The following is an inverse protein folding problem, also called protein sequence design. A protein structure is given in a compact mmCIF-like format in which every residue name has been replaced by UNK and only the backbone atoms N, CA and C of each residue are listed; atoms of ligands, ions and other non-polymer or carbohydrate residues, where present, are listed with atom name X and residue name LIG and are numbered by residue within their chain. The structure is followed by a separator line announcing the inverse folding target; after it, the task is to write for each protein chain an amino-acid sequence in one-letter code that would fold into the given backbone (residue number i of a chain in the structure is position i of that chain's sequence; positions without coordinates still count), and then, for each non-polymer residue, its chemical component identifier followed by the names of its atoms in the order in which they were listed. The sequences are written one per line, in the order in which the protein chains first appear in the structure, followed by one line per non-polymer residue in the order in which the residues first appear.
data_IF_156059091009
#
_entry.id   IF_156059091009
#
_cell.length_a   1.000
_cell.length_b   1.000
_cell.length_c   1.000
_cell.angle_alpha   90.00
_cell.angle_beta   90.00
_cell.angle_gamma   90.00
#
_symmetry.space_group_name_H-M   'P 1'
#
loop_
_entity.id
_entity.type
_entity.pdbx_description
1 polymer ?
#
# COMPACT_ATOMS: atom_id res chain seq x y z
N UNK A 1 43.90 1.87 -68.37
CA UNK A 1 45.13 2.05 -67.69
C UNK A 1 44.72 2.86 -66.12
N UNK A 2 44.38 2.62 -65.13
CA UNK A 2 44.99 2.69 -64.01
C UNK A 2 45.25 3.97 -63.71
N UNK A 3 45.27 4.64 -62.73
CA UNK A 3 44.33 4.42 -61.06
C UNK A 3 44.36 4.54 -59.88
N UNK A 4 43.43 5.03 -59.01
CA UNK A 4 43.19 5.52 -57.80
C UNK A 4 44.07 6.75 -57.30
N UNK A 5 43.01 7.52 -56.68
CA UNK A 5 43.12 7.33 -55.16
C UNK A 5 41.91 7.97 -54.55
N UNK A 6 40.84 7.75 -54.32
CA UNK A 6 39.87 8.56 -53.57
C UNK A 6 40.00 8.07 -52.42
N UNK A 7 40.50 7.97 -50.91
CA UNK A 7 40.88 7.35 -49.76
C UNK A 7 39.55 7.98 -48.78
N UNK A 8 38.44 7.13 -49.08
CA UNK A 8 37.45 6.71 -48.04
C UNK A 8 38.31 6.32 -46.85
N UNK A 9 37.26 7.56 -46.11
CA UNK A 9 37.92 7.18 -44.57
C UNK A 9 37.13 6.59 -43.85
N UNK A 10 36.71 5.46 -44.19
CA UNK A 10 35.92 4.42 -43.31
C UNK A 10 36.38 4.71 -41.64
N UNK A 11 35.47 5.34 -40.71
CA UNK A 11 35.85 5.26 -39.89
C UNK A 11 35.11 4.34 -38.73
N UNK A 12 35.56 2.93 -38.57
CA UNK A 12 35.51 2.10 -37.85
C UNK A 12 34.33 2.25 -36.54
N UNK A 13 33.49 3.02 -36.18
CA UNK A 13 32.40 2.63 -35.47
C UNK A 13 32.97 1.00 -35.31
N UNK A 14 33.61 0.96 -34.02
CA UNK A 14 33.51 -0.57 -33.37
C UNK A 14 32.14 -0.18 -32.13
N UNK A 15 31.33 -0.41 -32.76
CA UNK A 15 30.47 -0.53 -31.50
C UNK A 15 30.90 -1.79 -30.54
N UNK A 16 31.86 -1.60 -29.70
CA UNK A 16 31.70 -2.10 -28.29
C UNK A 16 29.63 -2.26 -27.83
N UNK A 17 29.78 -3.56 -28.30
CA UNK A 17 28.28 -4.27 -27.40
C UNK A 17 29.00 -4.12 -25.88
N UNK A 18 28.07 -3.03 -25.24
CA UNK A 18 27.90 -3.17 -24.30
C UNK A 18 26.87 -3.52 -23.45
N UNK A 19 27.64 -5.45 -24.16
CA UNK A 19 26.10 -6.58 -23.21
C UNK A 19 26.52 -6.23 -21.44
N UNK A 20 25.42 -5.89 -20.88
CA UNK A 20 25.10 -5.29 -19.60
C UNK A 20 24.79 -6.83 -19.25
N UNK A 21 25.85 -7.22 -18.64
CA UNK A 21 25.76 -8.82 -17.89
C UNK A 21 24.86 -8.41 -17.36
N UNK A 22 23.84 -9.22 -17.13
CA UNK A 22 22.79 -9.16 -16.74
C UNK A 22 23.49 -9.98 -14.84
N UNK A 23 23.74 -8.98 -14.03
CA UNK A 23 24.11 -9.77 -12.70
C UNK A 23 22.79 -9.54 -11.95
N UNK A 24 22.21 -11.15 -11.43
CA UNK A 24 21.31 -10.97 -10.37
C UNK A 24 21.67 -10.96 -8.95
N UNK A 25 20.46 -10.61 -8.46
CA UNK A 25 20.33 -10.17 -6.81
C UNK A 25 21.11 -11.42 -6.27
N UNK A 26 22.11 -11.17 -5.39
CA UNK A 26 22.95 -12.31 -4.37
C UNK A 26 21.39 -12.69 -3.22
N UNK A 27 21.43 -14.17 -3.56
CA UNK A 27 20.23 -14.80 -2.47
C UNK A 27 20.45 -15.57 -1.24
N UNK A 28 20.03 -15.70 -0.05
CA UNK A 28 21.08 -16.22 0.84
C UNK A 28 21.00 -17.87 0.09
N UNK A 29 22.09 -18.13 0.89
CA UNK A 29 23.08 -19.46 0.60
C UNK A 29 23.61 -19.57 -0.82
N UNK A 30 23.58 -18.69 -1.73
CA UNK A 30 24.57 -18.27 -2.68
C UNK A 30 25.99 -18.04 -2.24
N UNK A 31 27.26 -18.24 -2.87
CA UNK A 31 28.56 -17.42 -2.12
C UNK A 31 29.12 -16.02 -2.15
N UNK A 32 28.17 -15.14 -2.65
CA UNK A 32 28.15 -14.01 -2.77
C UNK A 32 27.61 -13.27 -1.07
N UNK A 33 26.75 -14.20 -0.68
CA UNK A 33 25.41 -13.47 0.29
C UNK A 33 26.47 -13.27 1.79
N UNK A 34 26.06 -11.97 2.66
CA UNK A 34 27.32 -12.02 3.40
C UNK A 34 27.53 -13.26 4.56
N UNK A 35 28.36 -13.52 4.69
CA UNK A 35 28.34 -14.58 5.82
C UNK A 35 28.09 -14.11 7.18
N UNK A 36 27.85 -15.24 8.28
CA UNK A 36 27.19 -14.69 9.26
C UNK A 36 27.81 -14.04 10.05
N UNK A 37 29.71 -13.73 10.32
CA UNK A 37 29.60 -12.77 11.15
C UNK A 37 29.59 -11.23 10.43
N UNK A 38 29.54 -11.25 9.31
CA UNK A 38 29.14 -9.98 8.66
C UNK A 38 27.68 -9.35 8.86
N UNK A 39 26.61 -10.72 8.67
CA UNK A 39 25.17 -10.62 8.93
C UNK A 39 25.13 -9.86 10.48
N UNK A 40 25.98 -10.78 11.64
CA UNK A 40 25.78 -10.55 12.68
C UNK A 40 26.18 -8.90 13.06
N UNK A 41 27.37 -8.34 12.07
CA UNK A 41 28.21 -6.85 12.29
C UNK A 41 26.95 -6.28 11.96
N UNK A 42 26.02 -6.75 11.38
CA UNK A 42 25.04 -5.67 10.51
C UNK A 42 23.64 -4.94 11.55
N UNK A 43 23.67 -6.50 11.93
CA UNK A 43 22.55 -6.33 13.50
C UNK A 43 22.94 -5.21 14.15
N UNK A 44 24.17 -5.52 14.67
CA UNK A 44 24.69 -4.84 15.54
C UNK A 44 24.55 -3.23 15.67
N UNK A 45 24.14 -2.76 14.10
CA UNK A 45 23.80 -1.41 13.86
C UNK A 45 22.22 -1.21 14.04
N UNK A 46 21.60 -1.79 13.73
CA UNK A 46 20.10 -1.75 14.09
C UNK A 46 19.57 -1.28 15.05
N UNK A 47 18.62 -0.95 15.28
CA UNK A 47 18.24 -0.78 16.25
C UNK A 47 17.58 -1.69 17.25
N UNK A 48 16.84 -2.62 16.03
CA UNK A 48 16.78 -4.17 16.93
C UNK A 48 17.20 -5.10 15.98
N UNK A 49 17.89 -6.03 16.66
CA UNK A 49 18.81 -7.28 15.54
C UNK A 49 17.41 -7.90 14.72
N UNK A 50 17.97 -8.12 13.55
CA UNK A 50 17.34 -8.96 12.37
C UNK A 50 16.53 -10.05 12.71
N UNK A 51 15.00 -9.79 12.10
CA UNK A 51 14.18 -10.91 12.69
C UNK A 51 14.18 -12.04 11.28
N UNK A 52 14.41 -13.11 11.55
CA UNK A 52 14.36 -14.11 10.46
C UNK A 52 13.00 -14.96 10.90
N UNK A 53 11.94 -14.36 9.80
CA UNK A 53 10.65 -14.95 9.82
C UNK A 53 10.28 -16.48 9.38
N UNK A 54 9.58 -17.08 9.76
CA UNK A 54 9.08 -18.17 9.52
C UNK A 54 7.55 -18.19 9.04
N UNK A 55 6.92 -18.61 8.25
CA UNK A 55 5.51 -18.12 7.97
C UNK A 55 4.19 -18.13 8.34
N UNK A 56 3.42 -17.32 8.98
CA UNK A 56 2.70 -17.32 10.36
C UNK A 56 1.69 -18.44 10.48
N UNK A 57 1.93 -19.61 9.64
CA UNK A 57 1.24 -20.71 9.53
C UNK A 57 1.89 -21.78 9.89
N UNK A 58 3.47 -21.67 10.50
CA UNK A 58 4.18 -22.30 10.74
C UNK A 58 4.36 -23.08 12.28
N UNK A 59 3.28 -22.35 13.03
CA UNK A 59 3.28 -23.01 14.08
C UNK A 59 2.10 -24.03 14.11
N UNK A 60 1.10 -23.89 13.44
CA UNK A 60 0.13 -25.38 13.38
C UNK A 60 0.70 -26.83 12.73
N UNK A 61 2.31 -26.91 12.10
CA UNK A 61 2.49 -27.77 11.72
C UNK A 61 3.52 -28.63 12.73
N UNK A 62 2.89 -29.83 13.38
CA UNK A 62 3.96 -30.61 13.97
C UNK A 62 5.09 -31.16 13.46
N UNK A 63 5.46 -31.11 12.36
CA UNK A 63 6.79 -31.25 11.85
C UNK A 63 7.93 -29.95 11.26
N UNK A 64 7.54 -28.74 12.33
CA UNK A 64 7.92 -27.56 12.05
C UNK A 64 8.31 -27.29 13.22
N UNK A 65 10.13 -26.77 13.44
CA UNK A 65 10.63 -26.25 14.76
C UNK A 65 9.43 -24.84 15.52
N UNK A 66 8.93 -24.72 15.14
CA UNK A 66 7.99 -23.89 15.14
C UNK A 66 6.83 -24.13 15.65
N UNK A 67 6.48 -25.08 15.86
CA UNK A 67 4.91 -25.67 16.36
C UNK A 67 4.61 -25.42 18.17
N UNK A 68 3.39 -24.62 17.89
CA UNK A 68 2.78 -24.53 19.00
C UNK A 68 1.51 -24.70 19.05
N UNK A 69 0.12 -25.36 19.27
CA UNK A 69 -1.07 -25.30 19.66
C UNK A 69 -1.56 -24.06 19.89
N UNK A 70 -1.27 -23.50 21.10
CA UNK A 70 -1.76 -22.28 21.22
C UNK A 70 -1.61 -21.21 20.36
N UNK A 71 -0.21 -21.07 20.05
CA UNK A 71 -0.07 -20.05 18.89
C UNK A 71 -0.96 -20.32 17.26
N UNK A 72 -0.85 -21.59 17.55
CA UNK A 72 -1.69 -21.99 16.09
C UNK A 72 -3.00 -22.03 16.25
N UNK A 73 -3.93 -21.96 17.36
CA UNK A 73 -5.32 -21.84 17.57
C UNK A 73 -5.52 -20.19 17.34
N UNK A 74 -4.24 -19.48 17.64
CA UNK A 74 -4.57 -17.98 17.09
C UNK A 74 -4.83 -17.65 15.81
N UNK A 75 -3.52 -17.96 15.36
CA UNK A 75 -3.48 -17.77 14.19
C UNK A 75 -4.68 -18.23 13.23
N UNK A 76 -5.38 -19.33 13.40
CA UNK A 76 -6.12 -19.38 13.04
C UNK A 76 -7.46 -18.92 13.06
N UNK A 77 -7.66 -18.62 14.31
CA UNK A 77 -8.77 -17.28 14.51
C UNK A 77 -8.71 -16.41 13.70
N UNK A 78 -7.64 -15.83 13.73
CA UNK A 78 -7.09 -14.61 12.79
C UNK A 78 -6.66 -14.53 11.63
N UNK A 79 -6.62 -15.58 10.80
CA UNK A 79 -5.94 -15.86 9.59
C UNK A 79 -6.75 -15.09 8.62
N UNK A 80 -7.54 -14.36 8.50
CA UNK A 80 -8.48 -13.10 8.10
C UNK A 80 -8.23 -11.40 8.42
N UNK A 81 -7.75 -11.61 9.36
CA UNK A 81 -7.85 -10.50 10.34
C UNK A 81 -7.16 -9.65 9.99
N UNK A 82 -7.45 -8.44 9.57
CA UNK A 82 -6.55 -7.30 8.49
C UNK A 82 -5.48 -6.75 9.91
N UNK A 83 -5.83 -6.22 10.94
CA UNK A 83 -5.21 -6.00 12.08
C UNK A 83 -4.11 -6.54 12.44
N UNK A 84 -4.57 -7.90 12.76
CA UNK A 84 -3.53 -8.50 13.13
C UNK A 84 -2.72 -9.10 12.20
N UNK A 85 -2.77 -9.35 10.33
CA UNK A 85 -1.62 -9.50 9.95
C UNK A 85 -0.71 -8.21 9.59
N UNK A 86 -1.67 -6.81 10.07
CA UNK A 86 -0.94 -5.49 9.47
C UNK A 86 0.57 -6.25 10.74
N UNK A 87 0.25 -6.20 11.55
CA UNK A 87 1.22 -6.40 12.82
C UNK A 87 2.23 -7.69 12.88
N UNK A 88 2.30 -8.40 11.87
CA UNK A 88 3.28 -9.56 12.05
C UNK A 88 4.05 -9.15 10.57
N UNK A 89 5.49 -8.88 11.02
CA UNK A 89 6.36 -8.86 9.84
C UNK A 89 6.16 -10.45 8.24
N UNK A 90 6.05 -11.05 9.00
CA UNK A 90 5.48 -12.88 8.10
C UNK A 90 4.08 -12.88 6.75
N UNK A 91 3.35 -11.68 7.39
CA UNK A 91 2.10 -11.34 6.73
C UNK A 91 1.84 -10.18 6.10
N UNK A 92 1.14 -11.10 4.59
CA UNK A 92 0.60 -9.67 3.68
C UNK A 92 -0.76 -9.64 3.94
N UNK A 93 -1.69 -8.93 3.37
CA UNK A 93 -3.18 -9.03 4.02
C UNK A 93 -3.81 -10.20 2.30
N UNK A 94 -3.45 -10.05 1.31
CA UNK A 94 -3.56 -11.46 0.39
C UNK A 94 -2.23 -12.45 0.67
N UNK A 95 -2.71 -13.42 0.79
CA UNK A 95 -2.19 -14.53 1.12
C UNK A 95 -1.60 -15.62 -0.29
N UNK A 96 -2.50 -14.87 -0.94
CA UNK A 96 -1.20 -15.78 -2.53
C UNK A 96 0.00 -15.03 -2.44
N UNK A 97 -0.13 -13.67 -2.11
CA UNK A 97 1.68 -12.96 -2.08
C UNK A 97 2.69 -13.41 -0.89
N UNK A 98 2.16 -14.78 0.35
CA UNK A 98 2.69 -15.15 0.66
C UNK A 98 2.75 -16.63 0.17
N UNK A 99 2.99 -17.02 -1.12
CA UNK A 99 2.89 -18.34 -1.62
C UNK A 99 3.51 -18.39 -2.81
N UNK A 100 4.67 -19.30 -2.72
CA UNK A 100 5.40 -19.08 -4.17
C UNK A 100 4.70 -20.46 -5.22
N UNK A 101 4.21 -20.49 -5.82
CA UNK A 101 3.65 -21.21 -7.27
C UNK A 101 4.94 -21.25 -8.29
N UNK A 102 5.19 -22.81 -8.30
CA UNK A 102 6.12 -23.06 -9.23
C UNK A 102 5.37 -24.16 -10.66
N UNK A 103 5.84 -24.20 -11.28
CA UNK A 103 4.80 -25.42 -12.24
C UNK A 103 4.49 -26.47 -12.03
N UNK A 104 4.92 -26.80 -11.08
CA UNK A 104 5.02 -28.14 -10.23
C UNK A 104 4.12 -28.59 -8.82
N UNK A 105 4.06 -27.29 -8.06
CA UNK A 105 4.01 -27.34 -6.80
C UNK A 105 3.71 -26.02 -6.61
N UNK A 106 3.18 -25.50 -5.29
CA UNK A 106 2.54 -24.67 -4.50
C UNK A 106 3.59 -24.44 -3.28
N UNK A 107 4.32 -23.79 -3.29
CA UNK A 107 5.32 -23.81 -1.77
C UNK A 107 4.36 -22.83 -0.73
N UNK A 108 3.25 -23.53 0.14
CA UNK A 108 2.71 -22.49 0.78
C UNK A 108 2.89 -23.37 2.32
N UNK A 109 2.36 -22.18 3.32
CA UNK A 109 2.11 -22.80 4.39
C UNK A 109 0.79 -22.39 5.47
N UNK A 110 -0.36 -22.92 4.66
CA UNK A 110 -1.43 -23.05 5.00
C UNK A 110 -1.99 -23.87 6.40
N UNK A 111 -2.51 -22.99 7.52
CA UNK A 111 -2.36 -24.06 8.77
C UNK A 111 -3.87 -25.02 8.79
N UNK A 112 -4.83 -24.16 7.64
CA UNK A 112 -5.83 -25.46 7.21
C UNK A 112 -6.07 -26.47 6.50
N UNK A 113 -4.58 -26.77 5.52
CA UNK A 113 -4.46 -28.14 5.23
C UNK A 113 -4.34 -28.85 6.51
N UNK A 114 -4.01 -30.41 5.93
CA UNK A 114 -4.04 -31.41 6.87
C UNK A 114 -2.39 -31.38 7.52
N UNK A 115 -2.20 -30.70 8.13
CA UNK A 115 -1.00 -30.79 9.05
C UNK A 115 -0.17 -31.48 9.58
N UNK A 116 -1.48 -32.63 9.73
CA UNK A 116 -0.81 -33.86 10.76
C UNK A 116 -0.20 -34.90 9.63
N UNK A 117 -0.61 -34.94 8.89
CA UNK A 117 0.44 -35.50 7.45
C UNK A 117 1.58 -35.20 7.51
N UNK A 118 2.82 -36.15 8.11
CA UNK A 118 4.38 -35.60 8.14
C UNK A 118 4.74 -35.30 6.70
N UNK A 119 3.89 -35.44 5.59
CA UNK A 119 4.73 -35.42 4.29
C UNK A 119 4.13 -34.34 3.90
N UNK A 120 3.49 -33.17 4.36
CA UNK A 120 3.31 -32.10 4.33
C UNK A 120 4.07 -30.97 4.83
N UNK A 121 4.62 -30.37 4.62
CA UNK A 121 5.30 -29.28 4.74
C UNK A 121 5.44 -27.74 5.17
N UNK A 122 5.47 -27.10 5.93
CA UNK A 122 5.15 -25.80 5.78
C UNK A 122 6.45 -24.88 4.79
N UNK A 123 6.35 -24.68 3.97
CA UNK A 123 7.64 -23.77 3.15
C UNK A 123 7.26 -22.23 3.29
N UNK A 124 8.72 -21.71 3.50
CA UNK A 124 8.99 -20.09 3.30
C UNK A 124 7.95 -19.73 2.34
N UNK A 125 7.80 -19.73 1.12
CA UNK A 125 7.34 -19.03 0.46
C UNK A 125 8.09 -17.99 0.08
N UNK A 126 6.93 -16.76 -0.49
CA UNK A 126 7.74 -15.55 -0.46
C UNK A 126 8.20 -14.72 0.58
N UNK A 127 7.73 -15.62 1.93
CA UNK A 127 7.97 -14.88 2.99
C UNK A 127 9.93 -14.80 3.44
N UNK A 128 10.02 -13.05 3.72
CA UNK A 128 11.18 -13.22 3.34
C UNK A 128 12.38 -13.79 4.59
N UNK A 129 13.89 -13.58 3.78
CA UNK A 129 14.80 -14.11 4.70
C UNK A 129 15.04 -13.40 5.61
N UNK A 130 15.21 -12.29 5.89
CA UNK A 130 15.54 -11.48 7.16
C UNK A 130 14.55 -9.76 6.91
N UNK A 131 13.93 -9.62 8.03
CA UNK A 131 13.41 -8.23 8.47
C UNK A 131 14.15 -7.55 9.16
N UNK A 132 13.85 -6.37 8.65
CA UNK A 132 14.55 -5.31 9.66
C UNK A 132 13.54 -4.56 10.28
N UNK A 133 13.37 -4.44 11.16
CA UNK A 133 12.00 -4.20 12.45
C UNK A 133 12.65 -2.42 12.83
N UNK A 134 11.76 -1.67 11.51
CA UNK A 134 12.35 -0.16 11.73
C UNK A 134 12.02 0.51 12.52
N UNK A 135 13.12 1.55 13.19
CA UNK A 135 12.52 2.08 14.63
C UNK A 135 13.25 3.56 14.09
N UNK A 136 13.69 3.82 13.50
CA UNK A 136 14.56 4.91 12.90
C UNK A 136 14.85 5.01 11.57
N UNK A 137 15.11 6.49 11.22
CA UNK A 137 15.98 6.86 9.58
C UNK A 137 16.83 5.93 9.39
N UNK A 138 17.72 5.99 10.29
CA UNK A 138 19.18 5.13 10.80
C UNK A 138 19.14 3.91 10.54
N UNK A 139 17.98 3.29 10.80
CA UNK A 139 17.75 1.68 10.00
C UNK A 139 17.39 1.87 8.70
N UNK A 140 16.72 2.20 7.85
CA UNK A 140 16.24 2.46 6.56
C UNK A 140 18.12 3.06 5.98
N UNK A 141 18.47 3.96 6.59
CA UNK A 141 20.10 4.43 5.43
C UNK A 141 20.77 3.26 5.57
N UNK A 142 20.94 2.80 7.22
CA UNK A 142 21.82 1.67 7.19
C UNK A 142 21.79 0.44 6.03
N UNK A 143 20.14 -0.26 6.37
CA UNK A 143 19.73 -1.25 5.36
C UNK A 143 19.92 -1.31 4.05
N UNK A 144 19.82 0.22 3.22
CA UNK A 144 19.81 0.32 1.85
C UNK A 144 21.38 0.14 1.80
N UNK A 145 21.96 1.26 2.46
CA UNK A 145 23.64 0.96 2.18
C UNK A 145 24.21 -0.44 2.38
N UNK A 146 23.60 -1.37 3.06
CA UNK A 146 24.04 -2.86 3.09
C UNK A 146 23.34 -3.44 2.29
N UNK A 147 22.57 -3.56 1.58
CA UNK A 147 21.45 -3.97 0.25
C UNK A 147 22.41 -3.86 -0.74
N UNK A 148 22.71 -2.67 -0.83
CA UNK A 148 23.47 -1.89 -2.03
C UNK A 148 24.88 -2.86 -2.09
N UNK A 149 25.81 -2.70 -1.02
CA UNK A 149 27.00 -2.85 -0.91
C UNK A 149 27.20 -4.55 -1.05
N UNK A 150 26.20 -5.21 -0.51
CA UNK A 150 26.14 -7.26 -1.18
C UNK A 150 24.87 -7.34 -1.96
N UNK A 151 24.72 -6.60 -2.59
CA UNK A 151 23.80 -7.06 -3.99
C UNK A 151 22.54 -7.67 -3.61
N UNK A 152 22.23 -7.33 -2.29
CA UNK A 152 20.92 -8.16 -2.26
C UNK A 152 19.49 -7.50 -2.58
N UNK A 153 18.46 -8.55 -2.63
CA UNK A 153 17.12 -8.09 -2.63
C UNK A 153 16.43 -7.34 -1.66
N UNK A 154 16.47 -5.86 -1.61
CA UNK A 154 15.71 -5.23 -0.75
C UNK A 154 13.64 -5.40 -1.06
N UNK A 155 13.15 -5.14 -0.08
CA UNK A 155 12.41 -4.77 0.09
C UNK A 155 11.00 -3.96 1.02
N UNK A 156 9.87 -3.28 1.28
CA UNK A 156 9.78 -2.77 1.80
C UNK A 156 8.45 -2.87 1.95
N UNK A 157 7.87 -3.48 3.55
CA UNK A 157 6.90 -3.28 3.88
C UNK A 157 6.48 -2.57 4.79
N UNK A 158 4.82 -1.68 4.73
CA UNK A 158 4.03 -0.95 5.68
C UNK A 158 3.10 -2.07 6.17
N UNK A 159 1.94 -2.01 5.45
CA UNK A 159 1.05 -2.93 6.33
C UNK A 159 0.85 -4.17 5.81
N UNK A 160 1.34 -4.65 4.56
CA UNK A 160 1.32 -5.33 3.34
C UNK A 160 -0.29 -5.86 2.33
N UNK A 161 -0.82 -4.73 2.25
CA UNK A 161 -1.87 -4.50 1.59
C UNK A 161 -1.59 -4.07 0.22
N UNK A 162 -0.84 -5.09 -0.10
CA UNK A 162 0.05 -4.87 -1.46
C UNK A 162 -0.92 -5.70 -2.53
N UNK A 163 -1.90 -5.43 -3.21
CA UNK A 163 -2.14 -6.31 -4.59
C UNK A 163 -1.46 -6.99 -5.32
N UNK A 164 -0.01 -6.84 -5.71
CA UNK A 164 0.48 -6.93 -6.81
C UNK A 164 1.98 -7.78 -6.39
N UNK A 165 1.79 -7.91 -5.32
CA UNK A 165 2.95 -8.55 -4.58
C UNK A 165 4.17 -7.75 -4.42
N UNK A 166 4.33 -6.90 -4.67
CA UNK A 166 5.97 -5.51 -4.36
C UNK A 166 6.07 -5.52 -2.91
N UNK A 167 5.33 -5.88 -1.90
CA UNK A 167 5.84 -5.72 -0.96
C UNK A 167 6.46 -7.01 0.20
N UNK A 168 6.24 -8.03 -0.57
CA UNK A 168 6.64 -9.32 -0.38
C UNK A 168 7.49 -10.17 -1.39
N UNK A 169 8.39 -11.15 -1.07
CA UNK A 169 9.53 -11.65 -1.97
C UNK A 169 10.31 -12.31 -1.28
N UNK A 170 10.14 -13.76 -1.67
CA UNK A 170 11.39 -14.41 -1.26
C UNK A 170 12.75 -14.11 -0.83
N UNK A 171 13.65 -14.61 -0.45
CA UNK A 171 14.94 -14.79 -0.40
C UNK A 171 15.73 -13.22 -0.51
N UNK A 172 14.96 -12.33 -0.01
CA UNK A 172 15.01 -10.83 0.66
C UNK A 172 15.07 -10.30 1.82
N UNK A 173 15.71 -9.45 2.02
CA UNK A 173 15.64 -8.25 3.15
C UNK A 173 14.58 -6.93 3.36
N UNK A 174 13.53 -7.33 4.11
CA UNK A 174 12.46 -6.46 4.26
C UNK A 174 12.66 -4.95 5.27
N UNK A 175 12.34 -4.27 4.58
CA UNK A 175 12.45 -2.98 5.54
C UNK A 175 10.79 -2.93 6.03
N UNK A 176 10.66 -3.43 7.60
CA UNK A 176 9.32 -3.10 7.64
C UNK A 176 9.15 -2.03 8.78
N UNK A 177 8.39 -1.09 7.87
CA UNK A 177 8.13 0.61 8.44
C UNK A 177 6.89 0.61 9.12
N UNK A 178 6.29 -0.53 9.30
CA UNK A 178 4.80 -0.47 10.23
C UNK A 178 5.35 0.09 11.75
N UNK A 179 6.40 0.31 12.38
CA UNK A 179 7.06 0.49 13.61
C UNK A 179 7.02 1.98 13.60
N UNK A 180 7.22 2.45 12.53
CA UNK A 180 7.15 4.11 12.63
C UNK A 180 5.50 4.91 12.89
N UNK A 181 5.34 5.42 13.73
CA UNK A 181 4.07 5.22 14.67
C UNK A 181 3.65 6.68 14.98
N UNK A 182 4.55 7.97 14.82
CA UNK A 182 4.50 8.84 15.65
C UNK A 182 3.44 9.91 14.31
N UNK A 183 2.49 11.01 14.83
CA UNK A 183 1.80 11.92 13.85
C UNK A 183 1.89 13.41 15.04
N UNK A 184 2.24 13.93 14.17
CA UNK A 184 2.25 15.00 14.53
C UNK A 184 1.46 16.37 13.62
N UNK A 185 0.54 17.15 14.89
CA UNK A 185 -0.57 18.45 13.97
C UNK A 185 0.25 19.23 13.94
N UNK A 186 0.16 20.44 13.37
CA UNK A 186 0.36 21.65 12.88
C UNK A 186 -1.30 22.52 12.45
N UNK A 187 -0.96 23.66 12.75
CA UNK A 187 -2.43 24.63 12.50
C UNK A 187 -1.95 25.46 11.64
N UNK A 188 -0.26 25.48 11.28
CA UNK A 188 -0.17 26.42 10.51
C UNK A 188 1.30 25.97 9.87
N UNK A 189 0.91 24.60 9.01
CA UNK A 189 2.11 24.10 8.44
C UNK A 189 2.46 24.69 7.30
N UNK A 190 3.57 24.93 6.99
CA UNK A 190 4.51 25.38 6.03
C UNK A 190 5.39 24.47 5.46
N UNK A 191 5.25 24.53 4.14
CA UNK A 191 6.58 23.51 3.51
C UNK A 191 7.88 23.97 3.90
N UNK A 192 9.01 22.71 3.55
CA UNK A 192 10.05 23.54 3.82
C UNK A 192 10.62 24.01 2.70
N UNK A 193 11.56 25.25 2.65
CA UNK A 193 11.88 25.84 1.35
C UNK A 193 11.09 26.77 1.00
N UNK A 194 9.41 27.34 1.42
CA UNK A 194 8.72 28.15 1.05
C UNK A 194 9.01 29.47 1.15
N UNK A 195 8.40 30.45 0.00
CA UNK A 195 8.77 31.85 0.41
C UNK A 195 8.33 32.19 2.06
N UNK A 196 9.46 33.47 2.17
CA UNK A 196 8.85 33.98 3.80
C UNK A 196 7.74 34.67 3.75
N UNK A 197 6.79 34.65 4.28
CA UNK A 197 5.53 35.01 4.44
C UNK A 197 4.69 34.21 4.01
N UNK A 198 5.25 33.10 3.78
CA UNK A 198 3.71 32.05 3.45
C UNK A 198 3.02 31.74 3.93
N UNK A 199 1.45 31.71 3.73
CA UNK A 199 0.06 31.39 5.19
C UNK A 199 0.55 29.53 5.31
N UNK A 200 0.71 29.54 6.38
CA UNK A 200 0.80 28.03 6.77
C UNK A 200 -1.31 27.88 6.91
N UNK A 201 -1.16 26.23 6.70
CA UNK A 201 -2.49 25.55 6.62
C UNK A 201 -2.40 24.67 7.71
N UNK A 202 -4.08 24.25 7.92
CA UNK A 202 -3.49 23.17 9.08
C UNK A 202 -3.65 21.84 8.32
N UNK A 203 -2.37 20.83 9.03
CA UNK A 203 -2.13 19.72 8.21
C UNK A 203 -1.83 18.98 9.83
N UNK A 204 -1.53 17.51 9.06
CA UNK A 204 -0.86 16.40 10.03
C UNK A 204 0.35 15.63 9.14
N UNK A 205 1.38 15.47 10.06
CA UNK A 205 2.73 15.02 9.38
C UNK A 205 2.51 13.74 10.46
N UNK A 206 2.93 12.61 9.51
CA UNK A 206 2.68 11.07 10.29
C UNK A 206 4.15 10.50 9.57
N UNK A 207 4.60 9.43 10.40
CA UNK A 207 5.73 8.60 9.93
C UNK A 207 4.42 7.03 9.17
N UNK A 208 5.47 6.72 8.75
CA UNK A 208 4.97 5.78 7.49
C UNK A 208 3.79 4.61 7.99
N UNK A 209 4.19 3.82 9.35
CA UNK A 209 3.47 3.14 9.78
C UNK A 209 2.31 3.52 10.20
N UNK A 210 1.50 4.56 10.17
CA UNK A 210 0.64 4.98 11.10
C UNK A 210 -0.79 4.58 9.58
N UNK A 211 -1.66 3.49 10.27
CA UNK A 211 -2.50 3.63 9.99
C UNK A 211 -3.82 4.39 9.54
N UNK A 212 -4.75 4.35 8.73
CA UNK A 212 -6.09 5.34 8.37
C UNK A 212 -7.10 5.26 9.18
N UNK A 213 -7.19 4.24 9.87
CA UNK A 213 -7.89 3.90 11.30
C UNK A 213 -8.01 4.86 12.53
N UNK A 214 -6.63 4.86 12.89
CA UNK A 214 -5.72 5.50 13.98
C UNK A 214 -6.11 6.91 13.48
N UNK A 215 -5.72 7.07 12.25
CA UNK A 215 -5.59 8.35 11.94
C UNK A 215 -6.72 9.25 11.51
N UNK A 216 -8.25 8.77 11.41
CA UNK A 216 -8.65 9.50 11.00
C UNK A 216 -10.09 9.85 12.69
N UNK A 217 -9.37 8.66 13.74
CA UNK A 217 -9.49 9.05 14.78
C UNK A 217 -9.17 10.13 15.54
N UNK A 218 -7.67 10.12 15.51
CA UNK A 218 -6.76 11.11 16.05
C UNK A 218 -7.58 13.08 14.89
N UNK A 219 -7.99 13.01 13.66
CA UNK A 219 -7.86 14.07 13.25
C UNK A 219 -9.28 14.38 13.52
N UNK A 220 -10.06 12.92 13.66
CA UNK A 220 -11.30 13.84 14.04
C UNK A 220 -12.13 14.16 15.93
N UNK A 221 -11.49 13.46 16.58
CA UNK A 221 -11.22 14.43 17.74
C UNK A 221 -10.58 15.76 18.46
N UNK A 222 -9.89 16.55 16.70
CA UNK A 222 -9.45 17.56 16.39
C UNK A 222 -10.75 18.40 15.78
N UNK A 223 -11.95 17.76 15.41
CA UNK A 223 -13.12 18.92 14.32
C UNK A 223 -12.31 19.24 13.04
N UNK A 224 -11.71 17.65 12.54
CA UNK A 224 -10.35 17.88 11.56
C UNK A 224 -11.54 16.63 10.30
N UNK A 225 -11.41 16.49 9.49
CA UNK A 225 -11.39 15.63 8.21
C UNK A 225 -9.91 15.57 7.51
N UNK A 226 -9.37 14.59 7.12
CA UNK A 226 -8.67 13.96 6.00
C UNK A 226 -9.46 13.14 4.68
N UNK A 227 -8.74 13.45 3.48
CA UNK A 227 -8.79 12.25 2.54
C UNK A 227 -8.19 11.26 2.91
N UNK A 228 -8.69 10.15 3.12
CA UNK A 228 -8.27 8.83 3.35
C UNK A 228 -8.79 7.66 2.44
N UNK A 229 -7.85 6.52 2.65
CA UNK A 229 -8.43 5.51 2.45
C UNK A 229 -9.39 4.47 2.91
N UNK A 230 -10.07 3.67 2.62
CA UNK A 230 -10.77 2.30 3.32
C UNK A 230 -10.08 1.23 2.92
N UNK A 231 -10.52 0.64 4.62
CA UNK A 231 -10.02 -0.74 4.31
C UNK A 231 -10.85 -1.69 5.54
N UNK A 232 -10.74 -2.89 5.85
CA UNK A 232 -11.75 -3.61 6.79
C UNK A 232 -10.63 -3.30 8.21
N UNK A 233 -11.14 -2.52 9.03
CA UNK A 233 -10.51 -1.77 10.16
C UNK A 233 -10.09 -0.86 10.15
N UNK A 234 -9.66 -0.06 9.14
CA UNK A 234 -8.84 1.19 9.01
C UNK A 234 -7.44 0.50 8.64
N UNK A 235 -7.38 -0.75 8.38
CA UNK A 235 -5.81 -1.71 7.88
C UNK A 235 -4.80 -1.11 7.47
N UNK A 236 -5.29 -0.11 6.12
CA UNK A 236 -4.52 0.68 4.87
C UNK A 236 -3.34 1.27 5.68
N UNK A 237 -2.41 1.39 5.33
CA UNK A 237 -1.11 2.39 5.80
C UNK A 237 -1.34 3.96 5.08
N UNK A 238 -1.69 4.78 5.93
CA UNK A 238 -1.24 6.41 5.77
C UNK A 238 -0.48 6.59 5.11
N UNK A 239 0.71 6.03 5.53
CA UNK A 239 2.55 6.75 4.95
C UNK A 239 2.98 5.80 4.22
N UNK A 240 2.43 5.45 3.41
CA UNK A 240 2.82 4.27 2.75
C UNK A 240 2.65 3.86 0.60
N UNK A 241 2.39 2.79 0.21
CA UNK A 241 1.95 2.36 -0.70
C UNK A 241 0.28 3.48 -1.21
N UNK A 242 -0.55 4.12 -0.24
CA UNK A 242 -1.30 4.37 -0.65
C UNK A 242 -1.30 5.97 -0.93
N UNK A 243 -0.79 6.81 -0.32
CA UNK A 243 -0.20 7.95 -0.75
C UNK A 243 0.76 7.88 -2.22
N UNK A 244 1.55 7.13 -2.27
CA UNK A 244 2.63 7.22 -3.31
C UNK A 244 1.61 6.38 -4.78
N UNK A 245 0.48 6.02 -4.53
CA UNK A 245 -0.04 4.90 -5.99
C UNK A 245 -1.55 6.24 -6.15
N UNK A 246 -1.71 7.51 -5.73
CA UNK A 246 -2.73 8.07 -5.96
C UNK A 246 -3.51 8.27 -5.22
N UNK A 247 -4.55 7.36 -4.27
CA UNK A 247 -5.53 7.07 -2.91
C UNK A 247 -6.50 7.65 -2.85
N UNK A 248 -7.49 6.81 -3.64
CA UNK A 248 -9.07 6.97 -3.68
C UNK A 248 -9.28 7.29 -1.88
N UNK A 249 -10.75 8.07 -2.36
CA UNK A 249 -11.16 8.27 -0.65
C UNK A 249 -12.71 8.60 -1.13
N UNK A 250 -13.68 8.67 -0.21
CA UNK A 250 -15.32 9.02 -0.22
C UNK A 250 -15.18 10.10 -0.38
N UNK A 251 -14.07 11.25 -0.01
CA UNK A 251 -13.54 12.30 0.24
C UNK A 251 -13.26 13.05 -0.75
N UNK A 252 -12.62 12.21 -2.00
CA UNK A 252 -12.04 12.83 -3.33
C UNK A 252 -12.91 13.16 -4.25
N UNK A 253 -14.80 13.26 -4.45
CA UNK A 253 -15.27 14.28 -5.35
C UNK A 253 -14.92 15.71 -5.10
N UNK A 254 -14.97 15.83 -3.81
CA UNK A 254 -14.55 16.71 -2.98
C UNK A 254 -13.39 17.68 -3.00
N UNK A 255 -12.53 17.05 -2.38
CA UNK A 255 -10.94 17.64 -2.40
C UNK A 255 -9.83 17.20 -2.64
N UNK A 256 -10.24 16.38 -3.62
CA UNK A 256 -9.42 15.30 -4.91
C UNK A 256 -8.37 13.78 -4.32
N UNK A 257 -7.75 13.30 -4.69
CA UNK A 257 -7.53 12.11 -4.11
C UNK A 257 -6.38 12.69 -3.50
N UNK A 258 -5.82 11.47 -2.60
CA UNK A 258 -4.90 11.20 -1.54
C UNK A 258 -3.43 12.01 -1.56
N UNK A 259 -3.35 11.75 -2.88
CA UNK A 259 -2.24 12.57 -3.38
C UNK A 259 -2.44 14.15 -3.72
N UNK A 260 -3.69 14.89 -4.03
CA UNK A 260 -4.05 16.16 -4.00
C UNK A 260 -4.02 17.03 -2.22
N UNK A 261 -3.80 16.37 -1.56
CA UNK A 261 -4.00 16.76 -0.07
C UNK A 261 -2.67 16.14 0.28
N UNK A 262 -1.45 16.08 0.04
CA UNK A 262 0.48 15.82 0.30
C UNK A 262 0.82 17.31 0.15
N UNK A 263 0.97 17.77 1.26
CA UNK A 263 1.99 19.17 1.57
C UNK A 263 3.49 19.12 0.82
N UNK A 264 4.13 17.72 1.98
CA UNK A 264 5.44 17.22 1.95
C UNK A 264 5.49 15.96 2.35
N UNK A 265 7.08 15.11 1.80
CA UNK A 265 7.07 14.11 2.44
C UNK A 265 8.67 13.77 2.13
N UNK A 266 8.65 13.02 3.27
CA UNK A 266 10.39 12.45 3.66
C UNK A 266 10.64 11.55 2.98
N UNK A 267 11.97 11.12 2.18
CA UNK A 267 12.45 9.99 2.05
C UNK A 267 13.84 9.46 2.14
N UNK A 268 14.21 8.15 2.14
CA UNK A 268 15.11 7.77 2.10
C UNK A 268 15.12 7.19 0.39
N UNK A 269 16.54 7.65 -0.35
CA UNK A 269 17.11 7.76 -1.62
C UNK A 269 17.72 6.19 -1.30
N UNK A 270 17.25 6.02 -2.81
CA UNK A 270 18.81 4.94 -2.95
C UNK A 270 20.23 4.72 -2.88
N UNK A 271 21.11 6.14 -2.88
CA UNK A 271 21.88 6.69 -2.16
C UNK A 271 21.96 6.39 -0.67
N UNK A 272 20.79 5.91 0.33
CA UNK A 272 20.65 6.32 1.42
C UNK A 272 21.10 7.68 2.41
N UNK A 273 20.71 8.87 1.27
CA UNK A 273 20.46 10.50 2.07
C UNK A 273 18.88 10.75 2.06
N UNK A 274 18.53 11.01 2.89
CA UNK A 274 17.40 11.81 3.79
C UNK A 274 16.83 12.76 3.12
N UNK A 275 16.10 12.84 2.06
CA UNK A 275 15.94 14.16 1.50
C UNK A 275 13.90 15.11 2.15
N UNK A 276 13.68 16.07 1.98
CA UNK A 276 12.64 16.48 1.59
C UNK A 276 12.10 16.67 0.18
N UNK A 277 10.91 16.43 0.18
CA UNK A 277 10.48 16.66 -1.62
C UNK A 277 9.20 16.93 -0.96
N UNK A 278 8.56 18.29 -1.82
CA UNK A 278 7.74 19.26 -1.80
C UNK A 278 7.57 19.76 -3.34
N UNK A 279 6.78 20.96 -3.40
CA UNK A 279 7.10 22.49 -4.54
C UNK A 279 7.94 22.83 -4.59
N UNK A 280 8.67 23.16 -3.57
CA UNK A 280 9.85 24.12 -3.33
C UNK A 280 11.54 23.30 -2.96
N UNK A 281 10.93 22.35 -3.05
CA UNK A 281 12.40 21.45 -2.59
C UNK A 281 12.53 19.87 -3.06
N UNK A 282 13.10 19.90 -3.72
CA UNK A 282 12.87 18.29 -4.88
C UNK A 282 11.92 18.33 -5.35
N UNK A 283 11.15 18.95 -6.32
CA UNK A 283 9.97 19.29 -6.95
C UNK A 283 9.16 18.06 -7.74
N UNK A 284 10.64 17.63 -8.88
CA UNK A 284 10.42 16.33 -9.65
C UNK A 284 10.54 14.93 -8.93
N UNK A 285 10.45 15.28 -7.64
CA UNK A 285 10.56 13.57 -6.81
C UNK A 285 9.56 13.84 -6.26
N UNK A 286 8.82 15.45 -5.79
CA UNK A 286 7.67 15.12 -4.93
C UNK A 286 6.26 14.63 -6.07
N UNK A 287 6.89 15.16 -7.65
CA UNK A 287 5.46 15.16 -8.47
C UNK A 287 5.76 13.33 -8.54
N UNK A 288 7.20 12.80 -8.61
CA UNK A 288 7.33 10.97 -8.87
C UNK A 288 6.47 10.75 -7.94
N UNK A 289 6.81 10.77 -6.40
CA UNK A 289 5.83 10.20 -4.78
C UNK A 289 4.47 10.41 -5.39
N UNK A 290 4.31 11.10 -5.59
CA UNK A 290 2.42 11.92 -6.00
C UNK A 290 1.75 11.05 -6.56
N UNK A 291 1.77 9.75 -6.98
CA UNK A 291 1.06 8.87 -8.14
C UNK A 291 1.94 7.63 -8.86
N UNK A 292 3.31 8.02 -8.90
CA UNK A 292 4.25 7.30 -9.15
C UNK A 292 4.47 5.76 -8.93
N UNK A 293 3.45 5.77 -7.40
CA UNK A 293 4.00 4.11 -7.30
C UNK A 293 5.27 3.74 -5.93
N UNK A 294 4.60 3.79 -5.08
CA UNK A 294 6.02 3.12 -4.35
C UNK A 294 6.33 1.63 -3.81
N UNK A 295 7.53 1.19 -3.58
CA UNK A 295 8.71 2.67 -3.03
C UNK A 295 9.62 2.83 -4.38
N UNK A 296 9.01 3.03 -5.66
CA UNK A 296 10.01 3.30 -6.57
C UNK A 296 11.12 3.94 -6.91
N UNK A 297 10.49 5.62 -6.23
CA UNK A 297 11.77 6.70 -5.90
C UNK A 297 12.14 6.70 -4.83
N UNK A 298 12.12 6.01 -3.64
CA UNK A 298 12.40 6.47 -2.18
C UNK A 298 11.73 5.23 -1.01
N UNK A 299 12.27 5.52 0.05
CA UNK A 299 11.74 4.80 1.39
C UNK A 299 11.00 5.56 1.93
N UNK A 300 9.87 6.29 1.78
CA UNK A 300 8.75 7.03 2.69
C UNK A 300 9.06 7.20 4.04
N UNK A 301 9.62 7.88 4.69
CA UNK A 301 9.75 8.42 6.15
C UNK A 301 8.78 9.40 6.80
N UNK A 302 8.35 9.92 6.21
CA UNK A 302 6.96 11.19 6.40
C UNK A 302 6.11 11.62 5.26
N UNK A 303 4.74 11.93 5.70
CA UNK A 303 4.44 12.46 4.68
C UNK A 303 3.64 13.39 5.31
N UNK A 304 2.97 14.96 4.86
CA UNK A 304 2.41 15.73 5.77
C UNK A 304 1.08 15.57 4.76
N UNK A 305 -0.29 15.96 5.37
CA UNK A 305 -1.47 15.88 4.33
C UNK A 305 -2.23 16.94 5.16
N UNK A 306 -2.50 18.02 4.09
CA UNK A 306 -3.25 18.69 4.69
C UNK A 306 -4.69 18.31 5.23
N UNK A 307 -5.60 18.88 6.42
CA UNK A 307 -6.69 18.38 6.68
C UNK A 307 -7.75 19.80 6.30
N UNK A 308 -9.21 19.44 6.22
CA UNK A 308 -10.12 20.25 6.14
C UNK A 308 -10.97 20.18 7.57
N UNK A 309 -11.61 21.34 7.09
CA UNK A 309 -13.40 21.47 8.40
C UNK A 309 -14.03 20.67 8.16
N UNK A 310 -14.39 20.28 9.04
CA UNK A 310 -15.05 19.04 9.29
C UNK A 310 -17.19 18.99 9.37
N UNK A 311 -17.33 19.46 7.91
CA UNK A 311 -18.93 20.52 7.68
C UNK A 311 -20.11 19.11 8.43
N UNK A 312 -21.23 19.53 8.60
CA UNK A 312 -22.13 18.16 8.61
C UNK A 312 -22.18 17.34 7.28
N UNK A 313 -22.28 16.00 7.34
CA UNK A 313 -22.69 14.82 5.96
C UNK A 313 -24.23 14.21 5.81
N UNK A 314 -24.81 14.46 5.28
CA UNK A 314 -25.64 13.90 4.84
C UNK A 314 -25.42 12.26 4.16
N UNK A 315 -25.64 11.32 4.80
CA UNK A 315 -25.36 9.58 4.16
C UNK A 315 -26.59 8.85 3.99
N UNK A 316 -26.32 8.40 2.59
CA UNK A 316 -27.39 6.92 1.86
C UNK A 316 -27.02 5.68 2.14
N UNK A 317 -27.61 4.61 2.35
CA UNK A 317 -27.10 3.26 1.92
C UNK A 317 -28.81 3.01 1.47
N UNK A 318 -28.14 1.67 0.73
CA UNK A 318 -29.14 1.05 -0.06
C UNK A 318 -28.55 -0.43 0.20
N UNK A 319 -29.44 -1.82 0.10
CA UNK A 319 -28.94 -2.60 -0.22
C UNK A 319 -30.06 -3.31 -1.30
N UNK A 320 -29.44 -3.82 -2.54
CA UNK A 320 -30.60 -4.07 -3.29
C UNK A 320 -30.17 -5.90 -3.14
N UNK A 321 -31.09 -6.79 -3.48
CA UNK A 321 -31.36 -8.08 -3.77
C UNK A 321 -31.41 -8.62 -5.03
N UNK A 322 -30.79 -9.49 -5.97
CA UNK A 322 -31.27 -9.87 -7.46
C UNK A 322 -31.83 -10.94 -7.44
N UNK A 323 -33.14 -11.26 -7.73
CA UNK A 323 -33.25 -13.03 -8.04
C UNK A 323 -33.29 -13.31 -9.30
N UNK A 324 -32.72 -12.69 -10.43
CA UNK A 324 -32.42 -12.80 -11.41
C UNK A 324 -31.63 -12.59 -12.33
N UNK A 325 -31.00 -12.88 -13.18
CA UNK A 325 -29.76 -12.50 -13.87
C UNK A 325 -30.18 -11.57 -14.96
N UNK A 326 -31.37 -11.08 -15.25
CA UNK A 326 -32.31 -9.91 -16.38
C UNK A 326 -32.34 -9.13 -15.06
N UNK A 327 -33.00 -8.74 -13.98
CA UNK A 327 -32.98 -7.49 -13.04
C UNK A 327 -31.66 -7.34 -12.51
N UNK A 328 -30.82 -8.42 -11.98
CA UNK A 328 -29.30 -8.04 -11.95
C UNK A 328 -28.48 -7.11 -12.99
N UNK A 329 -28.80 -7.67 -14.40
CA UNK A 329 -28.11 -6.73 -15.39
C UNK A 329 -28.52 -5.31 -15.82
N UNK A 330 -30.10 -5.55 -15.42
CA UNK A 330 -30.76 -3.61 -15.51
C UNK A 330 -30.77 -3.08 -14.39
N UNK A 331 -30.41 -3.46 -12.96
CA UNK A 331 -30.14 -2.85 -12.51
C UNK A 331 -28.21 -2.29 -12.38
N UNK A 332 -27.84 -3.09 -12.50
CA UNK A 332 -26.85 -2.40 -12.93
C UNK A 332 -26.54 -1.39 -14.24
N UNK A 333 -26.90 -1.77 -14.59
CA UNK A 333 -27.28 -0.55 -15.90
C UNK A 333 -28.01 0.40 -15.97
N UNK A 334 -29.04 0.59 -15.22
CA UNK A 334 -29.79 1.69 -14.66
C UNK A 334 -28.71 2.55 -13.36
N UNK A 335 -27.67 1.66 -13.14
CA UNK A 335 -26.65 2.09 -11.73
C UNK A 335 -25.65 3.15 -12.41
N UNK A 336 -25.41 2.45 -14.16
CA UNK A 336 -24.06 2.97 -14.71
C UNK A 336 -24.40 4.47 -15.26
N UNK A 337 -25.91 4.30 -15.72
CA UNK A 337 -26.51 5.61 -16.61
C UNK A 337 -26.53 6.90 -15.72
N UNK A 338 -27.16 6.16 -14.64
CA UNK A 338 -27.18 7.33 -13.05
C UNK A 338 -25.96 7.67 -12.65
N UNK A 339 -25.00 7.08 -12.37
CA UNK A 339 -23.34 7.57 -11.99
C UNK A 339 -23.27 8.94 -12.33
N UNK A 340 -22.95 9.28 -13.19
CA UNK A 340 -22.48 10.74 -13.50
C UNK A 340 -23.17 11.95 -13.05
N UNK A 341 -24.20 11.43 -13.24
CA UNK A 341 -25.36 12.22 -12.57
C UNK A 341 -25.68 12.69 -10.78
N UNK A 342 -25.18 11.24 -10.37
CA UNK A 342 -25.42 11.61 -8.80
C UNK A 342 -24.32 12.05 -8.44
N UNK A 343 -23.19 11.80 -9.29
CA UNK A 343 -21.54 12.46 -8.88
C UNK A 343 -21.56 14.35 -9.01
N UNK A 344 -22.20 14.23 -9.88
CA UNK A 344 -22.32 16.03 -10.45
C UNK A 344 -23.49 16.64 -9.61
N UNK A 345 -25.01 15.36 -8.81
CA UNK A 345 -24.89 16.38 -7.80
C UNK A 345 -24.75 16.12 -6.05
N UNK A 346 -23.55 15.66 -6.35
CA UNK A 346 -22.55 15.85 -4.70
C UNK A 346 -22.60 14.50 -4.21
N UNK A 347 -23.01 13.46 -4.53
CA UNK A 347 -23.04 12.37 -3.95
C UNK A 347 -21.81 11.76 -4.31
N UNK A 348 -20.92 11.34 -3.08
CA UNK A 348 -19.91 10.43 -3.07
C UNK A 348 -19.60 9.19 -2.07
N UNK A 349 -19.03 7.62 -2.70
CA UNK A 349 -19.38 6.33 -2.14
C UNK A 349 -19.00 5.64 -2.98
N UNK A 350 -19.12 4.27 -2.06
CA UNK A 350 -19.09 3.09 -2.73
C UNK A 350 -20.30 2.05 -2.75
N UNK A 351 -19.70 1.64 -4.20
CA UNK A 351 -21.19 0.70 -4.13
C UNK A 351 -20.34 -0.60 -4.73
N UNK A 352 -20.35 -1.20 -4.06
CA UNK A 352 -20.04 -2.98 -3.79
C UNK A 352 -21.13 -4.04 -4.91
N UNK A 353 -20.96 -4.48 -5.43
CA UNK A 353 -21.88 -5.39 -6.37
C UNK A 353 -21.46 -6.51 -6.32
N UNK A 354 -21.71 -7.48 -5.42
CA UNK A 354 -21.16 -8.83 -5.11
C UNK A 354 -22.21 -10.37 -5.49
N UNK A 355 -22.04 -11.00 -6.58
CA UNK A 355 -22.93 -12.29 -6.53
C UNK A 355 -24.40 -11.31 -6.66
N UNK A 356 -25.28 -11.87 -6.53
CA UNK A 356 -26.92 -10.98 -6.25
C UNK A 356 -27.16 -9.85 -5.46
N UNK A 357 -25.78 -9.52 -4.46
CA UNK A 357 -25.96 -7.73 -3.87
C UNK A 357 -25.24 -6.98 -4.53
N UNK A 358 -26.58 -5.83 -4.10
CA UNK A 358 -25.51 -4.49 -4.77
C UNK A 358 -25.85 -3.41 -3.36
N UNK A 359 -25.00 -2.83 -3.35
CA UNK A 359 -24.89 -2.46 -2.09
C UNK A 359 -24.57 -0.72 -1.90
N UNK A 360 -25.43 0.42 -1.58
CA UNK A 360 -24.79 1.92 -1.82
C UNK A 360 -24.24 2.07 -0.32
N UNK A 361 -23.21 3.02 -0.41
CA UNK A 361 -22.82 4.17 0.87
C UNK A 361 -22.05 5.22 0.65
N UNK A 362 -23.55 5.96 0.46
CA UNK A 362 -22.64 7.21 -0.53
C UNK A 362 -22.65 8.11 0.84
N UNK A 363 -22.37 9.50 0.60
CA UNK A 363 -22.19 10.57 1.29
C UNK A 363 -22.37 12.16 0.11
N UNK A 364 -23.11 13.11 0.98
CA UNK A 364 -23.24 14.47 -0.08
C UNK A 364 -22.72 15.50 1.44
N UNK A 365 -22.18 16.19 0.89
CA UNK A 365 -21.65 17.54 1.95
C UNK A 365 -22.58 18.36 2.14
N UNK A 366 -23.01 18.59 3.57
CA UNK A 366 -24.52 19.45 4.17
C UNK A 366 -25.33 18.49 5.47
N UNK A 367 -25.91 19.21 5.68
CA UNK A 367 -27.38 18.74 6.74
C UNK A 367 -28.22 18.51 5.60
N UNK A 368 -29.26 17.66 5.52
CA UNK A 368 -30.68 17.91 4.83
C UNK A 368 -31.49 19.01 5.53
N UNK A 369 -31.82 20.22 4.73
CA UNK A 369 -31.93 19.91 3.07
C UNK A 369 -30.95 20.36 2.52
N UNK A 370 -30.27 20.55 2.82
CA UNK A 370 -29.05 21.33 2.10
C UNK A 370 -28.45 21.04 0.24
N UNK A 371 -29.54 19.69 -0.17
CA UNK A 371 -29.19 19.50 -1.44
C UNK A 371 -30.17 18.60 -2.27
N UNK A 372 -31.37 19.99 -2.32
CA UNK A 372 -32.10 19.28 -2.97
C UNK A 372 -32.18 18.31 -3.86
N UNK A 373 -31.22 19.25 -4.70
CA UNK A 373 -31.00 18.34 -6.43
C UNK A 373 -29.81 16.64 -5.80
N UNK A 374 -29.11 16.65 -5.04
CA UNK A 374 -29.01 15.07 -4.70
C UNK A 374 -29.79 14.84 -3.94
N UNK A 375 -30.69 14.98 -3.21
CA UNK A 375 -31.90 14.02 -2.63
C UNK A 375 -32.78 13.54 -3.67
N UNK A 376 -32.76 14.74 -4.78
CA UNK A 376 -33.99 14.19 -5.72
C UNK A 376 -33.37 13.04 -6.90
N UNK A 377 -32.29 13.19 -7.30
CA UNK A 377 -31.78 12.26 -8.31
C UNK A 377 -31.48 10.92 -7.23
N UNK A 378 -31.05 10.66 -6.01
CA UNK A 378 -31.04 9.37 -5.44
C UNK A 378 -32.58 9.05 -5.05
N UNK A 379 -33.27 9.82 -5.03
CA UNK A 379 -35.02 9.14 -5.12
C UNK A 379 -35.31 8.99 -6.46
N UNK A 380 -34.65 9.46 -7.56
CA UNK A 380 -35.55 9.04 -8.52
C UNK A 380 -34.68 7.66 -8.97
N UNK A 381 -33.12 6.94 -8.36
CA UNK A 381 -32.54 5.89 -8.72
C UNK A 381 -33.67 5.18 -7.95
N UNK A 382 -34.16 5.26 -6.81
CA UNK A 382 -34.56 4.39 -6.18
C UNK A 382 -35.98 3.78 -6.40
N UNK A 383 -36.35 4.86 -7.05
CA UNK A 383 -38.38 5.12 -7.98
C UNK A 383 -37.92 4.04 -8.87
N UNK A 384 -36.99 4.15 -9.93
CA UNK A 384 -37.01 3.50 -11.36
C UNK A 384 -36.41 2.29 -10.88
N UNK A 385 -35.21 1.40 -9.64
CA UNK A 385 -34.94 0.11 -9.52
C UNK A 385 -35.97 -0.28 -8.93
N UNK A 386 -36.97 -0.03 -8.10
CA UNK A 386 -38.28 -0.54 -7.09
C UNK A 386 -38.66 -1.35 -8.26
N UNK A 387 -39.19 -1.01 -9.31
CA UNK A 387 -39.89 -2.02 -10.64
C UNK A 387 -39.29 -2.20 -11.61
N UNK A 388 -37.56 -2.81 -11.41
CA UNK A 388 -37.28 -3.43 -12.00
C UNK A 388 -37.37 -5.30 -11.44
N UNK A 389 -38.22 -5.96 -12.66
CA UNK A 389 -38.16 -7.15 -12.40
C UNK A 389 -36.90 -8.18 -11.75
N UNK A 390 -37.40 -8.48 -10.77
CA UNK A 390 -36.00 -9.27 -9.97
C UNK A 390 -35.13 -8.71 -9.02
N UNK A 391 -35.87 -7.68 -9.23
CA UNK A 391 -35.00 -6.39 -8.19
C UNK A 391 -35.82 -6.51 -6.63
N UNK A 392 -35.20 -6.75 -5.76
CA UNK A 392 -35.81 -5.75 -3.98
C UNK A 392 -34.72 -5.30 -3.23
N UNK A 393 -35.75 -4.18 -3.01
CA UNK A 393 -34.46 -3.07 -2.56
C UNK A 393 -35.27 -2.74 -0.62
#
# INVERSE_FOLDING_TARGET
MLGLSYIALALALVTSSIEAKITCKCLPGSPCFPSPPVIKSFEKTLSEPLIHPRPMGSVCFPNDPTFNPTACAEVKSKWHNGAFRTSVPEAAQFINWETMINSTAVDQCDPFSDVNDPTNTCFQGRVPWGVVKVKSISDIQKTVRFASRHNLKLIVKNTGHENLGRSFGQQSIMLWTHNMQEIKFSNRFVPKGAPRGTTGVTAVTIEPGVQWGRLYKEVADRGQLIVGGIGAGGSVGAGGGWPMGGGHSVLSPFYGLGVDNILEETVVLPSGEHVTANRYTNPDLFWALRGGGGPSFGILTSVTYKTHPAPPVTAAFLVANTTTEEGRAELFKEWVKIHPTLVDSGWAGFWPYSGTQFFLTLMAMGSPPSNPKANATLQGFYDTIKNIEGVEI
#
